data_IF_409990407472
#
_entry.id   IF_409990407472
#
_cell.length_a   1.000
_cell.length_b   1.000
_cell.length_c   1.000
_cell.angle_alpha   90.00
_cell.angle_beta   90.00
_cell.angle_gamma   90.00
#
_symmetry.space_group_name_H-M   'P 1'
#
loop_
_entity.id
_entity.type
_entity.pdbx_description
1 polymer ?
#
# COMPACT_ATOMS: atom_id res chain seq x y z
N UNK A 1 52.78 8.86 -36.62
CA UNK A 1 51.16 8.05 -36.65
C UNK A 1 50.35 9.40 -36.89
N UNK A 2 49.63 9.51 -37.86
CA UNK A 2 48.73 11.32 -38.07
C UNK A 2 47.65 10.15 -37.93
N UNK A 3 46.87 11.26 -37.16
CA UNK A 3 45.34 10.95 -37.20
C UNK A 3 44.19 11.36 -38.49
N UNK A 4 43.37 10.60 -38.79
CA UNK A 4 42.51 10.67 -39.71
C UNK A 4 41.40 11.76 -39.16
N UNK A 5 41.09 13.31 -39.63
CA UNK A 5 39.95 14.20 -39.55
C UNK A 5 39.35 13.50 -40.03
N UNK A 6 37.53 13.70 -39.69
CA UNK A 6 36.51 13.03 -40.46
C UNK A 6 35.69 14.42 -40.86
N UNK A 7 35.22 14.94 -41.79
CA UNK A 7 34.97 16.29 -42.05
C UNK A 7 33.29 16.07 -42.17
N UNK A 8 33.12 17.37 -41.45
CA UNK A 8 31.65 18.07 -41.11
C UNK A 8 31.06 18.47 -42.30
N UNK A 9 29.87 17.48 -42.89
CA UNK A 9 28.79 17.64 -43.78
C UNK A 9 27.48 17.83 -43.22
N UNK A 10 26.89 19.41 -43.42
CA UNK A 10 25.58 19.84 -42.84
C UNK A 10 24.65 18.98 -43.21
N UNK A 11 23.20 18.27 -43.17
CA UNK A 11 21.91 18.77 -43.17
C UNK A 11 20.95 19.38 -42.23
N UNK A 12 20.43 20.88 -43.66
CA UNK A 12 19.71 20.99 -42.76
C UNK A 12 18.43 20.19 -43.86
N UNK A 13 17.36 19.91 -42.46
CA UNK A 13 15.78 19.75 -43.14
C UNK A 13 14.93 20.84 -42.60
N UNK A 14 14.45 21.33 -43.46
CA UNK A 14 13.48 22.20 -43.55
C UNK A 14 12.10 21.63 -42.77
N UNK A 15 11.41 21.45 -42.19
CA UNK A 15 10.30 21.34 -41.02
C UNK A 15 9.60 22.75 -41.35
N UNK A 16 8.90 22.36 -42.87
CA UNK A 16 7.70 23.64 -43.27
C UNK A 16 6.18 23.04 -42.31
N UNK A 17 5.45 24.33 -41.73
CA UNK A 17 4.56 24.32 -40.97
C UNK A 17 3.54 23.47 -41.68
N UNK A 18 2.46 22.28 -40.52
CA UNK A 18 1.68 21.51 -40.79
C UNK A 18 0.46 22.35 -39.63
N UNK A 19 -0.31 23.65 -40.07
CA UNK A 19 -0.90 24.18 -39.29
C UNK A 19 -2.56 23.49 -39.85
N UNK A 20 -2.62 22.79 -38.61
CA UNK A 20 -4.28 22.22 -39.10
C UNK A 20 -5.63 23.07 -38.63
N UNK A 21 -6.54 23.07 -39.53
CA UNK A 21 -7.43 24.09 -38.80
C UNK A 21 -8.15 23.44 -37.96
N UNK A 22 -8.53 24.45 -36.43
CA UNK A 22 -8.96 24.09 -35.55
C UNK A 22 -10.83 24.05 -35.89
N UNK A 23 -11.36 22.06 -35.80
CA UNK A 23 -12.47 22.35 -35.65
C UNK A 23 -13.09 22.63 -34.39
N UNK A 24 -14.29 23.08 -34.13
CA UNK A 24 -15.01 23.18 -32.89
C UNK A 24 -15.40 21.94 -32.50
N UNK A 25 -14.50 21.76 -31.21
CA UNK A 25 -15.41 20.28 -30.71
C UNK A 25 -17.06 20.80 -30.21
N UNK A 26 -17.99 20.12 -30.06
CA UNK A 26 -19.64 20.31 -29.52
C UNK A 26 -18.96 20.78 -28.01
N UNK A 27 -19.70 21.27 -27.46
CA UNK A 27 -20.02 21.28 -25.87
C UNK A 27 -20.16 20.23 -25.19
N UNK A 28 -19.13 19.76 -24.26
CA UNK A 28 -19.81 18.27 -23.58
C UNK A 28 -21.09 18.66 -23.15
N UNK A 29 -21.92 17.61 -23.00
CA UNK A 29 -23.19 17.49 -22.56
C UNK A 29 -23.02 17.49 -20.70
N UNK A 30 -23.86 17.79 -20.66
CA UNK A 30 -23.92 18.35 -19.16
C UNK A 30 -23.99 16.84 -18.39
N UNK A 31 -22.72 16.82 -17.31
CA UNK A 31 -22.62 15.77 -16.48
C UNK A 31 -23.50 15.43 -15.24
N UNK A 32 -24.39 14.22 -15.56
CA UNK A 32 -25.68 14.04 -14.20
C UNK A 32 -24.84 14.54 -12.97
N UNK A 33 -25.68 14.93 -12.07
CA UNK A 33 -25.27 15.16 -10.72
C UNK A 33 -25.31 13.81 -9.94
N UNK A 34 -24.40 14.20 -9.10
CA UNK A 34 -24.28 13.08 -8.13
C UNK A 34 -25.43 12.13 -7.62
N UNK A 35 -26.69 12.63 -7.37
CA UNK A 35 -28.12 12.63 -6.98
C UNK A 35 -28.09 11.62 -8.85
N UNK A 36 -28.55 12.13 -9.14
CA UNK A 36 -28.85 11.19 -10.53
C UNK A 36 -28.22 10.00 -11.07
N UNK A 37 -27.39 9.70 -10.45
CA UNK A 37 -26.23 8.35 -10.38
C UNK A 37 -26.87 7.75 -9.77
N UNK A 38 -26.41 8.21 -8.42
CA UNK A 38 -26.91 7.59 -7.12
C UNK A 38 -28.80 6.48 -7.04
N UNK A 39 -29.62 7.05 -7.78
CA UNK A 39 -30.84 6.57 -8.11
C UNK A 39 -31.35 5.56 -9.06
N UNK A 40 -30.23 5.16 -9.76
CA UNK A 40 -30.27 4.05 -10.97
C UNK A 40 -29.41 2.68 -11.17
N UNK A 41 -28.71 2.39 -10.01
CA UNK A 41 -28.22 1.19 -9.37
C UNK A 41 -28.81 0.02 -8.97
N UNK A 42 -28.77 -1.07 -8.73
CA UNK A 42 -29.45 -2.01 -8.20
C UNK A 42 -28.83 -1.89 -6.33
N UNK A 43 -27.23 -1.23 -6.09
CA UNK A 43 -27.24 -0.71 -4.66
C UNK A 43 -27.88 0.78 -4.50
N UNK A 44 -28.78 1.26 -5.01
CA UNK A 44 -28.89 2.51 -4.68
C UNK A 44 -29.95 2.00 -4.05
N UNK A 45 -31.26 1.39 -5.20
CA UNK A 45 -32.77 0.83 -4.11
C UNK A 45 -32.46 0.24 -2.97
N UNK A 46 -31.15 -0.48 -2.69
CA UNK A 46 -30.94 -1.05 -1.28
C UNK A 46 -30.39 -0.12 -0.37
N UNK A 47 -30.03 0.94 -0.73
CA UNK A 47 -29.54 1.86 0.42
C UNK A 47 -30.82 3.31 0.79
N UNK A 48 -31.64 2.90 -0.43
CA UNK A 48 -33.12 3.67 -0.45
C UNK A 48 -34.07 2.61 0.07
N UNK A 49 -34.25 1.36 0.61
CA UNK A 49 -34.73 0.63 1.34
C UNK A 49 -34.29 0.23 2.57
N UNK A 50 -33.31 0.76 3.12
CA UNK A 50 -32.62 0.42 4.57
C UNK A 50 -32.44 2.22 4.80
N UNK A 51 -32.28 3.28 4.37
CA UNK A 51 -32.85 4.35 4.71
C UNK A 51 -34.13 4.55 4.99
N UNK A 52 -35.03 3.61 4.38
CA UNK A 52 -36.75 4.04 4.65
C UNK A 52 -37.07 3.03 5.59
N UNK A 53 -36.37 1.71 5.77
CA UNK A 53 -36.63 1.45 7.08
C UNK A 53 -35.77 2.18 8.44
N UNK A 54 -35.45 3.24 8.58
CA UNK A 54 -34.61 3.68 9.96
C UNK A 54 -35.65 4.70 9.89
N UNK A 55 -36.43 5.50 8.89
CA UNK A 55 -37.43 6.39 9.10
C UNK A 55 -38.75 6.15 9.69
N UNK A 56 -38.72 5.05 10.40
CA UNK A 56 -40.29 4.65 11.18
C UNK A 56 -40.10 5.45 12.04
N UNK A 57 -40.68 6.58 12.26
CA UNK A 57 -40.86 7.05 13.47
C UNK A 57 -41.65 6.24 14.89
N UNK A 58 -41.03 6.32 15.76
CA UNK A 58 -41.64 5.95 16.75
C UNK A 58 -41.74 4.54 17.69
N UNK A 59 -40.81 3.46 17.48
CA UNK A 59 -40.63 2.92 18.33
C UNK A 59 -39.15 2.62 18.40
N UNK A 60 -38.42 2.35 19.89
CA UNK A 60 -36.77 2.06 19.70
C UNK A 60 -36.95 0.81 19.94
N UNK A 61 -37.01 0.70 18.35
CA UNK A 61 -36.70 -0.64 18.05
C UNK A 61 -34.76 -1.34 19.15
N UNK A 62 -34.75 -1.75 19.62
CA UNK A 62 -34.01 -2.68 20.19
C UNK A 62 -33.33 -3.89 19.30
N UNK A 63 -32.67 -3.66 18.55
CA UNK A 63 -31.85 -4.74 17.55
C UNK A 63 -31.92 -5.83 18.91
N UNK A 64 -32.12 -6.87 18.59
CA UNK A 64 -31.69 -8.24 19.46
C UNK A 64 -30.22 -8.17 19.51
N UNK A 65 -29.44 -8.83 20.18
CA UNK A 65 -27.85 -9.31 20.44
C UNK A 65 -27.42 -9.75 19.22
N UNK A 66 -28.70 -10.62 18.46
CA UNK A 66 -28.33 -11.93 17.51
C UNK A 66 -27.92 -11.12 16.40
N UNK A 67 -28.96 -10.12 16.17
CA UNK A 67 -29.11 -9.62 14.96
C UNK A 67 -27.88 -8.56 14.64
N UNK A 68 -27.38 -8.06 15.85
CA UNK A 68 -26.16 -6.73 15.99
C UNK A 68 -24.97 -7.41 15.75
N UNK A 69 -24.84 -9.23 16.40
CA UNK A 69 -23.75 -10.01 16.09
C UNK A 69 -23.86 -10.23 14.56
N UNK A 70 -25.09 -10.58 14.05
CA UNK A 70 -25.52 -10.86 12.88
C UNK A 70 -24.58 -9.46 11.78
N UNK A 71 -24.81 -8.61 12.00
CA UNK A 71 -24.29 -7.42 11.17
C UNK A 71 -22.92 -7.15 11.45
N UNK A 72 -22.48 -7.49 13.03
CA UNK A 72 -20.57 -7.52 13.16
C UNK A 72 -20.24 -8.08 12.33
N UNK A 73 -20.54 -9.61 12.47
CA UNK A 73 -20.22 -10.59 11.43
C UNK A 73 -20.51 -10.34 9.64
N UNK A 74 -21.29 -9.39 9.35
CA UNK A 74 -21.36 -9.20 7.97
C UNK A 74 -20.49 -8.29 7.37
N UNK A 75 -20.15 -7.35 8.68
CA UNK A 75 -19.14 -6.38 8.31
C UNK A 75 -17.94 -6.56 8.82
N UNK A 76 -17.37 -7.85 8.56
CA UNK A 76 -16.42 -8.68 8.82
C UNK A 76 -15.71 -8.33 10.08
N UNK A 77 -16.16 -7.63 11.29
CA UNK A 77 -15.60 -7.28 12.28
C UNK A 77 -15.30 -8.28 13.47
N UNK A 78 -15.31 -9.33 13.21
CA UNK A 78 -15.37 -10.73 13.76
C UNK A 78 -13.84 -11.12 14.61
N UNK A 79 -12.77 -11.04 12.72
CA UNK A 79 -11.39 -11.41 13.07
C UNK A 79 -10.89 -10.44 12.17
N UNK A 80 -10.01 -9.60 12.66
CA UNK A 80 -8.97 -9.02 11.54
C UNK A 80 -7.96 -9.73 11.80
N UNK A 81 -7.06 -10.48 11.13
CA UNK A 81 -5.82 -10.34 11.03
C UNK A 81 -4.78 -9.59 10.40
N UNK A 82 -3.96 -9.03 10.82
CA UNK A 82 -3.32 -7.65 10.19
C UNK A 82 -1.18 -7.65 10.57
N UNK A 83 -0.98 -7.51 9.17
CA UNK A 83 0.26 -8.38 8.94
C UNK A 83 0.92 -6.50 8.67
N UNK A 84 1.64 -5.60 9.41
CA UNK A 84 2.51 -4.27 8.97
C UNK A 84 4.08 -4.21 9.13
N UNK A 85 4.38 -3.24 8.46
CA UNK A 85 5.55 -2.69 8.02
C UNK A 85 5.77 -0.98 9.19
N UNK A 86 6.91 -0.97 9.89
CA UNK A 86 6.66 0.12 11.29
C UNK A 86 6.53 1.34 10.84
N UNK A 87 5.46 1.62 11.34
CA UNK A 87 5.45 3.27 11.33
C UNK A 87 5.01 3.48 12.71
N UNK A 88 5.30 4.56 13.77
CA UNK A 88 5.25 5.21 15.32
C UNK A 88 3.91 5.48 15.21
N UNK A 89 3.21 6.17 14.14
CA UNK A 89 1.98 6.82 14.39
C UNK A 89 0.66 5.77 13.92
N UNK A 90 0.86 4.35 13.19
CA UNK A 90 0.13 3.54 12.79
C UNK A 90 -0.42 3.08 14.29
N UNK A 91 1.02 2.11 15.07
CA UNK A 91 0.65 1.72 16.57
C UNK A 91 0.04 2.96 17.41
N UNK A 92 -0.03 4.43 17.46
CA UNK A 92 -0.30 5.04 18.78
C UNK A 92 -2.13 5.04 17.84
N UNK A 93 -2.46 5.46 16.97
CA UNK A 93 -3.37 5.58 16.22
C UNK A 93 -4.39 4.43 15.99
N UNK A 94 -3.55 3.07 16.25
CA UNK A 94 -4.61 1.83 16.98
C UNK A 94 -4.99 1.51 18.19
N UNK A 95 -4.39 2.22 19.23
CA UNK A 95 -4.76 1.82 20.71
C UNK A 95 -5.86 2.89 20.54
N UNK A 96 -5.15 4.01 20.25
CA UNK A 96 -6.47 5.33 20.46
C UNK A 96 -7.43 4.86 20.00
N UNK A 97 -8.01 4.39 18.66
CA UNK A 97 -8.94 3.89 18.46
C UNK A 97 -9.34 2.80 18.69
N UNK A 98 -8.67 1.70 19.04
CA UNK A 98 -9.08 0.41 20.45
C UNK A 98 -9.70 1.11 21.10
N UNK A 99 -9.20 2.18 22.06
CA UNK A 99 -9.88 2.65 23.74
C UNK A 99 -11.41 3.76 22.90
N UNK A 100 -11.57 4.56 21.86
CA UNK A 100 -12.09 4.99 21.37
C UNK A 100 -13.53 4.10 21.31
N UNK A 101 -13.24 3.08 20.52
CA UNK A 101 -14.30 1.77 20.34
C UNK A 101 -14.76 1.62 21.25
N UNK A 102 -13.70 1.16 22.72
CA UNK A 102 -14.46 0.32 23.74
C UNK A 102 -15.49 1.35 24.23
N UNK A 103 -15.32 2.63 24.82
CA UNK A 103 -16.27 3.39 25.08
C UNK A 103 -17.19 3.96 24.21
N UNK A 104 -17.22 3.31 23.30
CA UNK A 104 -19.01 3.85 22.23
C UNK A 104 -18.97 2.33 21.91
N UNK A 105 -18.78 1.33 22.39
CA UNK A 105 -19.31 -0.06 22.28
C UNK A 105 -19.69 -0.74 23.73
N UNK A 106 -19.78 0.09 24.73
CA UNK A 106 -20.08 -0.81 25.70
C UNK A 106 -21.36 -2.11 25.56
N UNK A 107 -21.85 -2.39 24.73
CA UNK A 107 -22.14 -3.92 24.69
C UNK A 107 -21.88 -4.55 23.22
N UNK A 108 -21.08 -3.96 22.36
CA UNK A 108 -20.07 -4.97 21.27
C UNK A 108 -18.96 -5.30 21.61
N UNK A 109 -18.35 -6.35 21.94
CA UNK A 109 -17.26 -6.85 22.30
C UNK A 109 -16.39 -7.22 21.06
N UNK A 110 -15.43 -6.05 20.44
CA UNK A 110 -14.76 -6.54 19.16
C UNK A 110 -13.79 -7.16 19.69
N UNK A 111 -13.26 -8.39 19.20
CA UNK A 111 -12.10 -8.87 19.42
C UNK A 111 -11.26 -8.31 19.00
N UNK A 112 -10.17 -8.20 19.49
CA UNK A 112 -8.95 -7.57 19.53
C UNK A 112 -7.82 -8.04 17.81
N UNK A 113 -7.29 -7.31 16.99
CA UNK A 113 -6.88 -7.83 15.91
C UNK A 113 -5.81 -8.98 16.11
N UNK A 114 -5.51 -9.49 15.25
CA UNK A 114 -4.26 -11.07 15.79
C UNK A 114 -3.35 -9.68 14.07
N UNK A 115 -2.22 -9.61 15.43
CA UNK A 115 -0.84 -9.44 14.53
C UNK A 115 -0.27 -10.65 14.36
N UNK A 116 -0.21 -10.77 13.13
CA UNK A 116 0.89 -12.46 12.63
C UNK A 116 2.37 -12.28 12.13
N UNK A 117 2.18 -11.01 11.87
CA UNK A 117 3.65 -10.84 12.22
C UNK A 117 3.98 -9.24 11.62
N UNK A 118 5.60 -8.51 11.67
CA UNK A 118 5.86 -7.42 11.10
C UNK A 118 6.83 -7.73 10.39
N UNK A 119 7.57 -6.72 9.83
CA UNK A 119 9.04 -6.65 8.78
C UNK A 119 9.41 -5.32 9.03
N UNK A 120 10.35 -5.35 9.70
CA UNK A 120 11.21 -3.44 9.89
C UNK A 120 13.21 -4.25 10.27
N UNK A 121 13.99 -2.82 9.11
CA UNK A 121 15.03 -3.08 9.70
C UNK A 121 15.69 -2.22 10.81
N UNK A 122 14.99 -1.11 10.71
CA UNK A 122 15.28 -0.51 11.85
C UNK A 122 15.06 -1.08 12.92
N UNK A 123 16.54 -0.87 14.01
CA UNK A 123 16.10 -1.77 15.21
C UNK A 123 15.26 -0.64 16.67
N UNK A 124 15.40 0.36 16.05
CA UNK A 124 14.72 1.43 17.15
C UNK A 124 12.80 1.32 16.78
N UNK A 125 12.39 1.14 15.37
CA UNK A 125 11.02 0.86 14.67
C UNK A 125 10.65 -0.62 15.27
N UNK A 126 11.40 -1.77 15.03
CA UNK A 126 11.26 -3.42 15.83
C UNK A 126 11.12 -2.90 17.34
N UNK A 127 11.82 -2.02 17.93
CA UNK A 127 11.59 -1.51 19.57
C UNK A 127 10.19 -1.77 20.28
N UNK A 128 9.74 -0.73 19.02
CA UNK A 128 8.39 0.13 19.18
C UNK A 128 7.26 -0.46 18.64
N UNK A 129 7.50 -1.98 18.10
CA UNK A 129 6.94 -3.10 17.20
C UNK A 129 6.76 -3.99 18.44
N UNK A 130 7.79 -4.35 19.38
CA UNK A 130 7.80 -5.12 20.41
C UNK A 130 6.92 -4.74 21.31
N UNK A 131 7.26 -3.57 21.37
CA UNK A 131 6.39 -2.83 22.95
C UNK A 131 4.51 -2.97 22.29
N UNK A 132 4.49 -3.01 21.06
CA UNK A 132 2.92 -2.93 20.48
C UNK A 132 2.93 -4.42 20.69
N UNK A 133 3.20 -5.36 20.04
CA UNK A 133 3.23 -6.75 20.45
C UNK A 133 2.70 -7.27 22.08
N UNK A 134 3.53 -6.91 22.83
CA UNK A 134 3.67 -6.95 24.69
C UNK A 134 2.33 -6.38 24.79
N UNK A 135 1.91 -5.37 24.48
CA UNK A 135 1.10 -4.23 24.65
C UNK A 135 -0.27 -5.02 24.15
N UNK A 136 -0.72 -6.08 23.49
CA UNK A 136 -1.49 -6.41 23.14
C UNK A 136 -1.83 -8.32 23.20
N UNK A 137 -0.58 -8.69 24.24
CA UNK A 137 -0.08 -9.57 24.51
C UNK A 137 -0.02 -11.05 22.99
N UNK A 138 0.17 -10.51 22.09
CA UNK A 138 0.84 -11.52 21.58
C UNK A 138 1.95 -12.17 20.85
N UNK A 139 2.46 -13.47 20.21
CA UNK A 139 3.70 -13.27 20.17
C UNK A 139 3.89 -13.28 18.63
N UNK A 140 3.93 -12.23 17.95
CA UNK A 140 3.96 -11.63 16.70
C UNK A 140 5.42 -12.12 16.45
N UNK A 141 5.94 -12.64 15.18
CA UNK A 141 6.95 -12.29 14.50
C UNK A 141 7.18 -11.03 13.90
N UNK A 142 8.99 -10.89 14.08
CA UNK A 142 9.70 -9.27 13.75
C UNK A 142 10.66 -9.89 13.00
N UNK A 143 10.36 -9.61 11.72
CA UNK A 143 11.55 -9.69 10.45
C UNK A 143 12.23 -9.08 10.01
N UNK A 144 13.82 -8.86 10.02
CA UNK A 144 14.20 -7.76 9.86
C UNK A 144 14.49 -7.16 8.78
N UNK A 145 15.11 -8.08 8.23
CA UNK A 145 14.92 -8.00 6.41
C UNK A 145 14.45 -8.52 5.20
N UNK A 146 13.85 -8.09 4.78
CA UNK A 146 12.57 -8.50 3.82
C UNK A 146 12.73 -9.27 2.72
N UNK A 147 14.42 -8.69 2.25
CA UNK A 147 15.40 -9.36 1.26
C UNK A 147 15.63 -11.00 1.79
N UNK A 148 15.83 -11.37 3.05
CA UNK A 148 16.07 -12.58 3.31
C UNK A 148 14.87 -13.55 2.76
N UNK A 149 13.91 -13.25 2.62
CA UNK A 149 13.03 -13.98 2.01
C UNK A 149 13.44 -14.40 0.44
N UNK A 150 14.32 -14.22 0.30
CA UNK A 150 14.25 -14.91 -1.24
C UNK A 150 15.50 -15.96 -1.37
N UNK A 151 15.13 -16.55 -1.68
CA UNK A 151 15.93 -17.93 -2.16
C UNK A 151 17.21 -18.08 -1.84
N UNK A 152 18.05 -18.20 -1.12
CA UNK A 152 19.35 -18.66 -0.95
C UNK A 152 20.04 -18.44 -2.44
N UNK A 153 20.05 -19.43 -3.33
CA UNK A 153 20.47 -19.72 -4.78
C UNK A 153 20.22 -18.32 -5.33
N UNK A 154 20.06 -17.01 -4.89
CA UNK A 154 19.52 -16.12 -5.66
C UNK A 154 20.27 -15.31 -4.97
N UNK A 155 21.46 -15.16 -3.60
CA UNK A 155 22.20 -14.29 -3.28
C UNK A 155 23.10 -13.53 -3.81
N UNK A 156 23.76 -14.31 -4.76
CA UNK A 156 24.83 -14.11 -5.46
C UNK A 156 24.38 -12.95 -7.16
N UNK A 157 23.12 -13.43 -7.87
CA UNK A 157 22.17 -12.30 -8.58
C UNK A 157 21.89 -11.50 -7.54
N UNK A 158 21.48 -11.28 -6.26
CA UNK A 158 21.17 -9.88 -6.09
C UNK A 158 22.12 -9.11 -5.51
N UNK A 159 23.29 -9.27 -5.17
CA UNK A 159 24.40 -8.76 -5.25
C UNK A 159 25.25 -7.95 -6.33
N UNK A 160 25.19 -8.93 -7.58
CA UNK A 160 25.02 -7.74 -9.41
C UNK A 160 23.93 -7.40 -9.26
N UNK A 161 22.85 -7.25 -8.94
CA UNK A 161 21.53 -6.60 -8.87
C UNK A 161 21.82 -5.06 -8.16
N UNK A 162 22.45 -5.38 -6.92
CA UNK A 162 22.77 -4.16 -6.42
C UNK A 162 24.07 -3.65 -6.68
N UNK A 163 24.63 -3.23 -7.65
CA UNK A 163 25.22 -2.65 -8.50
C UNK A 163 24.90 -2.40 -9.93
N UNK A 164 23.63 -2.85 -10.59
CA UNK A 164 22.98 -2.92 -11.38
C UNK A 164 21.51 -2.69 -11.37
N UNK A 165 20.85 -1.79 -10.23
CA UNK A 165 19.39 -1.78 -9.95
C UNK A 165 18.47 -1.99 -10.96
N UNK A 166 18.83 -0.86 -12.36
CA UNK A 166 18.10 -0.80 -13.20
C UNK A 166 17.47 -2.01 -14.07
N UNK A 167 18.31 -3.11 -13.90
CA UNK A 167 18.05 -4.68 -14.31
C UNK A 167 17.42 -5.27 -13.40
N UNK A 168 17.12 -4.95 -12.15
CA UNK A 168 16.26 -5.69 -10.96
C UNK A 168 15.35 -6.78 -11.43
N UNK A 169 14.35 -5.80 -12.01
CA UNK A 169 12.76 -5.35 -12.45
C UNK A 169 12.97 -6.86 -13.46
N UNK A 170 13.77 -6.24 -14.75
CA UNK A 170 13.55 -7.56 -15.61
C UNK A 170 14.27 -8.88 -15.23
N UNK A 171 15.46 -9.05 -14.71
CA UNK A 171 15.89 -10.31 -14.10
C UNK A 171 15.23 -11.05 -13.13
N UNK A 172 14.55 -10.53 -12.10
CA UNK A 172 13.56 -11.12 -11.31
C UNK A 172 12.23 -10.97 -11.71
N UNK A 173 11.39 -10.83 -12.66
CA UNK A 173 10.32 -10.46 -12.92
C UNK A 173 9.60 -12.02 -13.44
N UNK A 174 10.54 -12.83 -14.00
CA UNK A 174 10.21 -14.24 -14.44
C UNK A 174 10.10 -15.28 -13.31
N UNK A 175 11.22 -15.21 -12.57
CA UNK A 175 11.32 -15.66 -11.21
C UNK A 175 10.46 -15.49 -10.24
N UNK A 176 9.99 -14.11 -10.31
CA UNK A 176 8.60 -13.75 -9.45
C UNK A 176 6.93 -13.99 -9.77
N UNK A 177 6.90 -14.03 -11.49
CA UNK A 177 5.93 -14.62 -12.02
C UNK A 177 5.52 -16.17 -12.04
N UNK A 178 6.71 -16.72 -11.86
CA UNK A 178 6.91 -18.12 -11.65
C UNK A 178 7.10 -19.03 -10.02
N UNK A 179 6.69 -17.56 -8.99
CA UNK A 179 6.76 -18.13 -7.72
C UNK A 179 7.63 -18.63 -7.47
N UNK A 180 9.06 -18.89 -7.88
CA UNK A 180 9.92 -19.92 -7.54
C UNK A 180 11.33 -18.81 -7.12
N UNK A 181 11.23 -17.59 -6.91
CA UNK A 181 12.49 -16.77 -6.40
C UNK A 181 12.13 -16.44 -4.82
N UNK A 182 11.07 -16.90 -4.34
CA UNK A 182 10.90 -16.52 -2.66
C UNK A 182 10.74 -17.88 -1.90
N UNK A 183 10.95 -17.69 -0.71
CA UNK A 183 10.78 -18.87 0.52
C UNK A 183 10.12 -17.80 1.37
N UNK A 184 9.44 -19.11 2.20
CA UNK A 184 8.21 -18.20 3.42
C UNK A 184 8.97 -18.38 5.28
N UNK A 185 10.77 -18.46 5.01
CA UNK A 185 11.21 -18.39 6.66
C UNK A 185 12.57 -17.42 6.28
N UNK A 186 12.40 -16.58 7.48
CA UNK A 186 13.46 -15.51 7.43
C UNK A 186 13.57 -15.34 9.21
N UNK A 187 14.69 -15.00 9.37
CA UNK A 187 15.28 -14.77 10.49
C UNK A 187 14.34 -13.71 11.50
N UNK A 188 13.49 -14.37 12.54
CA UNK A 188 13.05 -13.24 13.12
C UNK A 188 13.94 -12.68 15.17
N UNK A 189 13.97 -11.14 14.74
CA UNK A 189 14.79 -10.67 15.62
C UNK A 189 13.78 -11.02 17.35
N UNK A 190 12.67 -11.25 17.40
CA UNK A 190 11.90 -11.50 18.37
C UNK A 190 12.21 -12.81 18.87
N UNK A 191 12.32 -13.98 18.10
CA UNK A 191 12.48 -15.28 18.51
C UNK A 191 13.87 -15.69 18.37
N UNK A 192 14.99 -14.95 17.74
CA UNK A 192 16.25 -15.46 18.01
C UNK A 192 16.53 -17.15 16.64
N UNK A 193 15.49 -17.09 15.36
CA UNK A 193 15.75 -18.15 14.91
C UNK A 193 14.70 -17.85 13.60
N UNK A 194 15.23 -18.69 12.70
CA UNK A 194 14.15 -18.42 11.26
C UNK A 194 12.79 -19.34 11.43
N UNK A 195 11.73 -18.25 11.92
CA UNK A 195 10.23 -18.41 11.22
C UNK A 195 10.05 -18.32 10.25
N UNK A 196 8.66 -19.16 10.30
CA UNK A 196 7.80 -18.85 9.13
C UNK A 196 6.77 -18.07 8.94
N UNK A 197 6.70 -17.75 8.09
CA UNK A 197 5.41 -16.32 7.71
C UNK A 197 4.40 -16.96 7.29
N UNK A 198 3.16 -16.73 7.51
CA UNK A 198 1.91 -17.05 7.65
C UNK A 198 1.33 -16.18 6.71
N UNK A 199 -0.14 -16.31 6.13
CA UNK A 199 -0.50 -15.81 5.38
C UNK A 199 -1.61 -15.20 6.60
N UNK A 200 -1.87 -14.17 5.66
CA UNK A 200 -2.24 -13.09 7.17
C UNK A 200 -4.15 -12.38 6.22
N UNK A 201 -5.13 -12.56 6.70
CA UNK A 201 -5.98 -11.28 6.11
C UNK A 201 -5.81 -10.14 5.31
N UNK A 202 -5.37 -9.46 5.93
CA UNK A 202 -4.94 -8.22 5.37
C UNK A 202 -3.39 -7.89 5.84
N UNK A 203 -2.32 -7.43 4.70
CA UNK A 203 -1.36 -6.63 4.72
C UNK A 203 -1.17 -5.08 4.66
N UNK A 204 -0.50 -4.55 5.31
CA UNK A 204 -0.14 -3.02 5.27
C UNK A 204 1.01 -3.23 5.08
N UNK A 205 1.95 -2.17 4.15
CA UNK A 205 2.97 -1.66 4.10
C UNK A 205 3.33 -0.18 3.49
N UNK A 206 4.52 0.23 4.54
CA UNK A 206 4.86 1.46 3.51
C UNK A 206 6.37 1.49 3.38
N UNK A 207 6.45 0.69 1.36
CA UNK A 207 7.96 0.59 1.60
C UNK A 207 8.58 2.09 1.06
N UNK A 208 9.73 1.78 1.27
CA UNK A 208 10.66 2.50 0.40
C UNK A 208 10.31 3.70 -0.18
N UNK A 209 10.07 4.90 -0.08
CA UNK A 209 9.91 6.33 -0.96
C UNK A 209 10.80 7.09 -1.16
N UNK A 210 11.94 6.47 -0.79
CA UNK A 210 13.12 7.66 -1.17
C UNK A 210 13.82 7.74 -2.39
N UNK A 211 13.44 6.58 -3.28
CA UNK A 211 14.01 6.77 -4.46
C UNK A 211 12.79 7.15 -5.74
N UNK A 212 11.34 7.66 -5.12
CA UNK A 212 10.67 8.13 -5.92
C UNK A 212 10.28 9.43 -5.68
N UNK A 213 10.70 10.30 -4.34
CA UNK A 213 10.24 11.18 -3.91
C UNK A 213 10.98 12.40 -4.32
N UNK A 214 10.28 13.62 -4.48
CA UNK A 214 10.91 14.76 -4.80
C UNK A 214 12.01 14.98 -4.17
N UNK A 215 12.09 14.76 -2.69
CA UNK A 215 13.00 15.62 -1.99
C UNK A 215 14.60 14.29 -2.10
N UNK A 216 14.11 13.13 -2.48
CA UNK A 216 15.23 11.75 -2.78
C UNK A 216 16.02 12.38 -3.79
N UNK A 217 16.36 10.50 -3.67
CA UNK A 217 17.92 10.95 -5.29
C UNK A 217 16.91 11.19 -6.14
N UNK A 218 15.71 10.79 -6.69
CA UNK A 218 14.74 10.51 -7.79
C UNK A 218 15.01 9.47 -8.77
N UNK A 219 16.06 8.37 -8.06
CA UNK A 219 16.77 7.36 -8.89
C UNK A 219 15.44 6.29 -9.92
N UNK A 220 14.36 6.14 -9.16
CA UNK A 220 13.56 5.66 -9.38
C UNK A 220 13.86 3.97 -9.58
N UNK A 221 13.67 2.77 -10.67
CA UNK A 221 13.84 1.61 -10.53
C UNK A 221 15.73 1.87 -10.09
N UNK A 222 16.79 2.73 -10.64
CA UNK A 222 17.62 2.42 -10.57
C UNK A 222 18.42 2.64 -8.94
N UNK A 223 17.55 2.82 -8.22
CA UNK A 223 17.58 2.91 -6.96
C UNK A 223 18.02 1.28 -6.33
N UNK A 224 18.97 0.84 -5.64
CA UNK A 224 19.16 -0.19 -5.11
C UNK A 224 17.99 -0.86 -3.64
N UNK A 225 17.15 0.06 -3.44
CA UNK A 225 15.88 -0.33 -2.63
C UNK A 225 15.35 -0.90 -3.64
N UNK A 226 14.73 -0.90 -5.07
CA UNK A 226 13.92 -1.72 -5.65
C UNK A 226 13.80 -2.88 -5.67
N UNK A 227 15.22 -3.71 -4.79
CA UNK A 227 15.28 -5.26 -4.46
C UNK A 227 14.59 -5.64 -3.09
N UNK A 228 14.11 -4.40 -2.03
CA UNK A 228 13.12 -4.66 -1.16
C UNK A 228 11.62 -4.44 -1.95
N UNK A 229 11.23 -3.67 -2.82
CA UNK A 229 10.47 -3.65 -3.35
C UNK A 229 9.81 -5.05 -4.09
N UNK A 230 11.01 -5.37 -4.60
CA UNK A 230 10.67 -6.84 -5.43
C UNK A 230 10.40 -7.52 -4.48
N UNK A 231 11.58 -7.38 -3.17
CA UNK A 231 11.41 -8.53 -2.25
C UNK A 231 9.74 -9.00 -1.81
N UNK A 232 9.14 -7.47 -1.59
CA UNK A 232 7.93 -7.48 -0.61
C UNK A 232 6.59 -7.88 -1.82
N UNK A 233 7.18 -7.57 -3.77
CA UNK A 233 6.30 -8.56 -3.88
C UNK A 233 5.90 -9.51 -4.36
N UNK A 234 7.26 -10.38 -4.15
CA UNK A 234 7.63 -11.90 -4.45
C UNK A 234 6.63 -12.10 -2.84
N UNK A 235 6.79 -11.71 -1.96
CA UNK A 235 6.87 -12.46 -0.45
C UNK A 235 4.76 -12.15 -0.90
N UNK A 236 4.52 -11.21 -1.21
CA UNK A 236 3.04 -11.30 -1.32
C UNK A 236 2.92 -12.18 -2.58
N UNK A 237 2.96 -12.11 -3.73
CA UNK A 237 2.26 -13.68 -4.45
C UNK A 237 2.87 -14.97 -4.01
N UNK A 238 4.28 -14.95 -3.12
CA UNK A 238 4.36 -16.55 -2.48
C UNK A 238 2.92 -16.58 -1.33
N UNK A 239 2.40 -15.59 -0.49
CA UNK A 239 2.04 -15.57 0.75
C UNK A 239 0.61 -15.07 0.70
N UNK A 240 0.18 -14.59 -0.49
CA UNK A 240 -1.18 -14.62 -1.07
C UNK A 240 -2.51 -14.06 -0.16
N UNK A 241 -2.08 -13.07 0.51
CA UNK A 241 -2.94 -12.41 1.33
C UNK A 241 -4.17 -12.30 0.42
N UNK A 242 -5.67 -12.02 1.33
CA UNK A 242 -6.74 -11.57 0.76
C UNK A 242 -6.66 -10.12 0.27
N UNK A 243 -6.37 -9.18 1.46
CA UNK A 243 -6.49 -7.78 0.98
C UNK A 243 -4.85 -7.18 1.28
N UNK A 244 -4.17 -6.60 0.06
CA UNK A 244 -2.73 -5.61 0.30
C UNK A 244 -3.47 -4.41 0.46
N UNK A 245 -2.80 -3.46 1.43
CA UNK A 245 -2.56 -2.46 1.38
C UNK A 245 -0.90 -1.56 1.59
N UNK A 246 -0.93 -0.83 0.51
CA UNK A 246 0.09 -0.24 0.41
C UNK A 246 0.30 1.33 0.36
N UNK A 247 0.93 2.20 0.91
CA UNK A 247 1.16 3.65 1.20
C UNK A 247 3.00 3.77 0.39
N UNK A 248 2.73 5.26 -0.07
CA UNK A 248 3.59 5.68 -0.90
C UNK A 248 3.92 6.87 -1.58
N UNK A 249 4.46 7.51 -2.04
CA UNK A 249 4.42 9.24 -2.69
C UNK A 249 3.80 8.72 -4.10
N UNK A 250 2.95 9.57 -4.42
CA UNK A 250 2.37 10.32 -5.82
C UNK A 250 3.42 9.75 -7.17
N UNK A 251 4.88 10.04 -6.86
CA UNK A 251 5.72 9.75 -7.90
C UNK A 251 6.16 7.88 -7.66
N UNK A 252 5.35 7.34 -7.35
CA UNK A 252 5.69 5.96 -6.80
C UNK A 252 5.11 4.91 -8.59
N UNK A 253 5.89 4.17 -8.80
CA UNK A 253 5.52 3.17 -10.09
C UNK A 253 4.61 2.07 -9.83
N UNK A 254 3.26 2.53 -9.99
CA UNK A 254 2.15 1.79 -9.58
C UNK A 254 2.18 0.46 -10.83
N UNK A 255 2.68 1.21 -11.41
CA UNK A 255 2.89 0.17 -12.80
C UNK A 255 3.52 -0.74 -12.96
N UNK A 256 4.51 -1.14 -11.74
CA UNK A 256 4.89 -2.43 -11.44
C UNK A 256 4.08 -3.42 -11.00
N UNK A 257 3.65 -2.72 -9.92
CA UNK A 257 2.76 -3.67 -9.27
C UNK A 257 1.38 -4.16 -10.51
N UNK A 258 1.28 -3.39 -10.97
CA UNK A 258 -0.40 -4.00 -12.07
C UNK A 258 0.93 -5.16 -13.11
N UNK A 259 2.44 -5.16 -13.38
CA UNK A 259 2.88 -6.10 -14.13
C UNK A 259 2.76 -6.96 -13.08
N UNK A 260 3.49 -7.23 -12.01
CA UNK A 260 3.66 -8.41 -11.33
C UNK A 260 2.29 -8.45 -10.40
N UNK A 261 1.56 -7.96 -10.02
CA UNK A 261 0.63 -8.51 -9.25
C UNK A 261 -1.02 -8.28 -9.76
N UNK A 262 -0.90 -8.07 -10.73
CA UNK A 262 -2.23 -7.72 -11.77
C UNK A 262 -2.79 -9.05 -12.06
N UNK A 263 -2.37 -10.28 -12.30
CA UNK A 263 -2.83 -11.23 -12.20
C UNK A 263 -3.55 -11.92 -11.41
N UNK A 264 -3.05 -11.51 -10.59
CA UNK A 264 -3.45 -11.97 -8.84
C UNK A 264 -4.52 -11.10 -8.38
N UNK A 265 -4.33 -10.01 -8.38
CA UNK A 265 -5.47 -8.88 -7.47
C UNK A 265 -5.48 -7.66 -8.68
N UNK A 266 -7.04 -7.15 -7.94
CA UNK A 266 -7.50 -6.25 -8.42
C UNK A 266 -6.49 -4.86 -7.98
N UNK A 267 -5.99 -4.20 -8.86
CA UNK A 267 -4.97 -3.36 -7.89
C UNK A 267 -6.00 -1.03 -8.46
N UNK A 268 -6.23 -1.62 -7.59
CA UNK A 268 -6.56 0.37 -6.99
C UNK A 268 -5.71 1.20 -6.48
N UNK A 269 -5.51 2.25 -7.62
CA UNK A 269 -4.85 3.17 -6.80
C UNK A 269 -5.43 5.32 -6.55
N UNK A 270 -4.79 5.28 -5.58
CA UNK A 270 -5.70 6.41 -5.63
C UNK A 270 -4.81 7.51 -4.51
N UNK A 271 -4.87 8.74 -5.24
CA UNK A 271 -3.95 9.78 -4.54
C UNK A 271 -4.83 10.68 -3.78
N UNK A 272 -4.44 10.17 -2.65
CA UNK A 272 -4.97 10.84 -1.16
C UNK A 272 -4.73 12.02 -0.81
N UNK A 273 -5.36 13.23 -0.38
CA UNK A 273 -4.13 15.06 0.21
C UNK A 273 -4.81 14.32 1.48
N UNK A 274 -3.93 14.55 2.74
CA UNK A 274 -4.12 14.63 4.04
C UNK A 274 -5.32 15.29 4.85
N UNK A 275 -5.34 16.85 3.98
CA UNK A 275 -5.91 17.75 4.00
C UNK A 275 -7.76 17.97 3.78
N UNK A 276 -8.04 16.82 3.43
CA UNK A 276 -8.99 16.32 3.29
C UNK A 276 -9.44 15.33 4.22
N UNK A 277 -8.74 14.91 4.86
CA UNK A 277 -9.10 14.13 6.41
C UNK A 277 -8.93 14.89 7.74
N UNK A 278 -8.97 16.48 7.31
CA UNK A 278 -9.17 17.67 9.14
C UNK A 278 -7.59 17.30 9.37
N UNK A 279 -6.58 17.32 8.56
CA UNK A 279 -5.28 17.45 8.64
C UNK A 279 -5.38 18.68 8.51
N UNK A 280 -5.39 19.75 9.33
CA UNK A 280 -4.92 21.55 8.76
C UNK A 280 -3.81 21.73 8.73
N UNK A 281 -2.71 20.91 8.53
CA UNK A 281 -1.39 21.40 8.89
C UNK A 281 -0.95 22.04 7.23
N UNK A 282 -0.13 23.46 6.97
CA UNK A 282 -0.40 23.82 5.74
C UNK A 282 1.01 24.84 6.25
N UNK A 283 2.00 24.49 7.20
CA UNK A 283 2.96 25.87 7.40
C UNK A 283 4.02 24.94 7.71
N UNK A 284 5.27 25.49 8.04
CA UNK A 284 6.55 25.54 7.94
C UNK A 284 7.14 25.95 9.20
N UNK A 285 7.79 25.58 10.57
CA UNK A 285 7.74 25.59 11.54
C UNK A 285 8.68 24.50 11.87
N UNK A 286 9.91 23.60 11.59
CA UNK A 286 11.20 23.55 12.32
C UNK A 286 10.81 22.43 13.67
N UNK A 287 9.58 21.88 13.92
CA UNK A 287 9.33 20.92 15.07
C UNK A 287 8.67 19.58 14.68
N UNK A 288 8.11 19.20 13.37
CA UNK A 288 7.87 17.99 13.04
C UNK A 288 8.44 17.93 11.53
N UNK A 289 9.28 18.58 11.34
CA UNK A 289 10.37 18.33 10.48
C UNK A 289 11.93 16.69 10.61
N UNK A 290 11.43 15.55 10.57
CA UNK A 290 11.98 14.69 9.27
C UNK A 290 11.35 13.76 8.77
N UNK A 291 9.64 14.04 8.56
CA UNK A 291 8.90 12.81 8.36
C UNK A 291 7.84 13.37 7.11
N UNK A 292 7.22 14.36 7.27
CA UNK A 292 6.64 14.55 5.59
C UNK A 292 6.83 16.26 5.52
N UNK A 293 7.29 16.70 4.03
CA UNK A 293 7.27 18.01 3.40
C UNK A 293 6.36 18.13 2.98
N UNK A 294 5.66 19.21 3.06
CA UNK A 294 4.31 19.64 2.45
C UNK A 294 4.62 19.73 0.63
N UNK A 295 3.85 18.81 0.36
CA UNK A 295 3.59 18.98 -1.05
C UNK A 295 3.12 17.45 -1.68
N UNK A 296 3.66 16.40 -0.82
CA UNK A 296 3.98 14.93 -1.49
C UNK A 296 2.22 14.39 -1.11
N UNK A 297 1.77 14.39 -2.43
CA UNK A 297 0.16 13.68 -2.10
C UNK A 297 0.53 12.45 -2.06
N UNK A 298 0.04 11.96 -1.46
CA UNK A 298 0.35 10.04 -0.74
C UNK A 298 -1.01 9.58 -2.06
N UNK A 299 -0.25 8.18 -2.70
CA UNK A 299 -0.72 6.94 -3.15
C UNK A 299 -1.49 5.96 -2.36
N UNK A 300 -2.49 5.80 -1.83
CA UNK A 300 -2.73 4.36 -1.47
C UNK A 300 -3.06 3.16 -2.33
N UNK A 301 -2.48 2.27 -2.05
CA UNK A 301 -2.46 1.29 -3.46
C UNK A 301 -3.19 0.28 -2.52
N UNK A 302 -4.46 -0.21 -2.99
CA UNK A 302 -5.85 -1.61 -2.25
C UNK A 302 -5.81 -2.57 -3.49
N UNK A 303 -4.92 -3.53 -3.24
CA UNK A 303 -4.96 -4.48 -4.19
C UNK A 303 -5.90 -6.03 -3.16
N UNK A 304 -7.01 -6.17 -4.30
CA UNK A 304 -8.05 -7.24 -3.31
C UNK A 304 -7.77 -8.47 -4.45
N UNK A 305 -7.72 -9.52 -3.64
CA UNK A 305 -7.26 -11.19 -4.42
C UNK A 305 -8.66 -11.46 -5.13
N UNK A 306 -8.29 -11.92 -6.69
CA UNK A 306 -9.21 -12.03 -7.26
C UNK A 306 -10.05 -13.73 -7.29
#
# INVERSE_FOLDING_TARGET
MRKPQLPAAQRQTKLSAFTQPKSKQPDPAPVPSRADRAAQGPEGAKVAELAAAVDVEGEEGKFGDEELAAAARDMGLTRCEFQGAGNEKATRSLKEAVLFYESFLDEVVVALPKLLSFCEWNTECQAELETLACGIEQNTCIFTDIAQFFRPELYEVLEELKKKPSMAVEVLSPLLAAQSAMRRKAHCARHSKLCFIGTARMHTAGSSCTAHSKQGKQLGLADPNVLHLLAWIGLRLEVQEYEISLENVESFPSHILERLLGKYYVIESQVMDPRMFGNLGSTAKQFLQDLFSSQARQSLIIASLR
#
